data_IF_532644383338
#
_entry.id   IF_532644383338
#
_cell.length_a   1.000
_cell.length_b   1.000
_cell.length_c   1.000
_cell.angle_alpha   90.00
_cell.angle_beta   90.00
_cell.angle_gamma   90.00
#
_symmetry.space_group_name_H-M   'P 1'
#
loop_
_entity.id
_entity.type
_entity.pdbx_description
1 polymer ?
#
# COMPACT_ATOMS: atom_id res chain seq x y z
N UNK A 1 2.82 -0.05 -9.82
CA UNK A 1 1.51 -0.05 -9.74
C UNK A 1 0.94 1.14 -10.42
N UNK A 2 -0.04 0.58 -10.98
CA UNK A 2 -1.52 1.28 -11.84
C UNK A 2 -2.36 1.99 -11.34
N UNK A 3 -2.78 3.00 -11.18
CA UNK A 3 -4.07 3.23 -10.99
C UNK A 3 -4.93 2.86 -12.13
N UNK A 4 -6.32 2.78 -12.02
CA UNK A 4 -7.41 2.35 -12.80
C UNK A 4 -8.34 3.42 -13.32
N UNK A 5 -8.74 3.73 -14.46
CA UNK A 5 -9.76 4.73 -14.84
C UNK A 5 -10.97 4.82 -15.30
N UNK A 6 -11.22 2.84 -15.46
CA UNK A 6 -12.15 2.62 -16.41
C UNK A 6 -12.54 0.70 -15.36
N UNK A 7 -13.46 0.59 -14.58
CA UNK A 7 -13.40 -0.83 -14.56
C UNK A 7 -14.79 -1.48 -14.88
N UNK A 8 -14.73 -2.70 -15.52
CA UNK A 8 -16.10 -3.55 -15.86
C UNK A 8 -16.96 -2.92 -15.14
N UNK A 9 -18.65 -3.31 -15.59
CA UNK A 9 -20.08 -3.52 -15.24
C UNK A 9 -20.49 -4.33 -14.33
N UNK A 10 -20.49 -3.94 -13.20
CA UNK A 10 -20.82 -5.08 -11.97
C UNK A 10 -19.25 -4.85 -10.83
N UNK A 11 -18.40 -4.44 -11.40
CA UNK A 11 -17.12 -4.68 -10.83
C UNK A 11 -16.80 -3.61 -9.87
N UNK A 12 -16.28 -3.64 -8.66
CA UNK A 12 -15.89 -2.29 -7.54
C UNK A 12 -15.08 -1.58 -8.21
N UNK A 13 -15.07 -0.43 -8.61
CA UNK A 13 -14.12 0.68 -9.43
C UNK A 13 -13.18 1.02 -8.13
N UNK A 14 -13.55 1.34 -6.75
CA UNK A 14 -12.75 2.20 -5.45
C UNK A 14 -11.67 0.75 -5.31
N UNK A 15 -11.46 0.14 -5.69
CA UNK A 15 -10.50 -1.11 -5.02
C UNK A 15 -9.33 -1.25 -5.78
N UNK A 16 -8.14 -1.14 -5.53
CA UNK A 16 -7.12 -2.04 -6.15
C UNK A 16 -7.30 -3.37 -7.29
N UNK A 17 -6.89 -2.87 -8.11
CA UNK A 17 -6.57 -4.41 -8.74
C UNK A 17 -5.23 -4.98 -8.52
N UNK A 18 -5.39 -6.35 -8.80
CA UNK A 18 -3.86 -6.91 -8.49
C UNK A 18 -3.51 -7.79 -9.64
N UNK A 19 -2.52 -8.46 -9.98
CA UNK A 19 -2.05 -9.62 -10.85
C UNK A 19 -0.71 -10.19 -10.46
N UNK A 20 -0.47 -10.92 -11.08
CA UNK A 20 1.04 -12.02 -10.63
C UNK A 20 1.70 -11.87 -12.30
N UNK A 21 3.07 -12.14 -12.02
CA UNK A 21 3.62 -12.14 -12.56
C UNK A 21 4.81 -13.42 -12.06
N UNK A 22 4.88 -14.61 -12.79
CA UNK A 22 6.51 -15.14 -12.91
C UNK A 22 7.20 -15.31 -13.86
N UNK A 23 7.52 -14.62 -14.98
CA UNK A 23 7.74 -14.21 -15.66
C UNK A 23 8.64 -12.79 -16.31
N UNK A 24 9.32 -12.76 -14.60
CA UNK A 24 9.65 -10.92 -14.84
C UNK A 24 8.48 -10.10 -15.17
N UNK A 25 7.34 -9.64 -15.05
CA UNK A 25 6.76 -9.29 -16.01
C UNK A 25 6.54 -8.90 -17.89
N UNK A 26 6.49 -10.26 -18.25
CA UNK A 26 6.65 -10.54 -19.36
C UNK A 26 4.69 -10.73 -19.76
N UNK A 27 4.33 -11.43 -18.68
CA UNK A 27 2.84 -11.54 -18.64
C UNK A 27 2.28 -11.50 -17.46
N UNK A 28 0.92 -11.13 -17.31
CA UNK A 28 -0.03 -11.49 -15.86
C UNK A 28 -0.97 -12.58 -15.82
N UNK A 29 -1.42 -12.80 -14.94
CA UNK A 29 -2.03 -13.70 -14.62
C UNK A 29 -3.15 -12.93 -12.95
N UNK A 30 -4.02 -13.99 -13.24
CA UNK A 30 -4.54 -13.86 -11.53
C UNK A 30 -5.66 -12.42 -11.44
N UNK A 31 -5.85 -11.33 -12.29
CA UNK A 31 -6.51 -10.49 -11.88
C UNK A 31 -7.32 -10.53 -11.19
N UNK A 32 -7.16 -9.59 -9.83
CA UNK A 32 -8.44 -9.73 -9.12
C UNK A 32 -8.29 -8.51 -8.78
N UNK A 33 -9.67 -8.17 -8.02
CA UNK A 33 -9.94 -6.90 -6.98
C UNK A 33 -9.78 -7.52 -5.37
N UNK A 34 -8.57 -6.42 -5.21
CA UNK A 34 -8.89 -6.24 -3.44
C UNK A 34 -9.25 -5.67 -2.64
N UNK A 35 -9.98 -6.56 -1.90
CA UNK A 35 -11.54 -5.76 -1.68
C UNK A 35 -10.92 -4.32 -0.15
N UNK A 36 -9.77 -4.70 0.43
CA UNK A 36 -9.09 -3.80 1.58
C UNK A 36 -8.08 -2.94 0.92
N UNK A 37 -7.46 -2.75 -0.03
CA UNK A 37 -7.11 -1.76 -0.73
C UNK A 37 -7.95 -0.37 -1.44
N UNK A 38 -7.69 0.81 -1.25
CA UNK A 38 -8.50 1.76 -1.96
C UNK A 38 -8.01 1.82 -3.43
N UNK A 39 -8.38 2.04 -4.37
CA UNK A 39 -7.84 3.00 -5.46
C UNK A 39 -8.21 4.51 -5.32
N UNK A 40 -8.17 4.64 -4.43
CA UNK A 40 -8.27 6.57 -3.77
C UNK A 40 -9.16 6.90 -3.43
N UNK A 41 -10.48 8.16 -2.84
CA UNK A 41 -10.73 8.43 -2.14
C UNK A 41 -12.34 7.77 -3.02
N UNK A 42 -13.32 7.08 -2.31
CA UNK A 42 -14.71 6.41 -2.03
C UNK A 42 -15.52 7.17 -2.54
N UNK A 43 -15.60 8.67 -3.47
CA UNK A 43 -16.39 9.42 -3.84
C UNK A 43 -16.03 9.98 -5.60
N UNK A 44 -15.03 8.79 -5.69
CA UNK A 44 -15.33 9.00 -7.24
C UNK A 44 -14.62 7.64 -7.74
N UNK A 45 -14.61 7.61 -8.72
CA UNK A 45 -13.96 6.19 -9.72
C UNK A 45 -12.89 6.91 -10.50
N UNK A 46 -12.66 7.79 -10.22
CA UNK A 46 -10.89 8.35 -10.63
C UNK A 46 -9.94 7.87 -10.05
N UNK A 47 -9.00 6.64 -10.15
CA UNK A 47 -8.17 6.52 -9.20
C UNK A 47 -6.99 6.84 -8.52
N UNK A 48 -6.46 6.59 -8.21
CA UNK A 48 -4.96 7.09 -7.54
C UNK A 48 -4.06 6.37 -7.54
N UNK A 49 -2.80 7.09 -7.87
CA UNK A 49 -1.50 5.92 -7.86
C UNK A 49 -1.01 6.09 -6.33
N UNK A 50 -0.46 4.74 -6.14
CA UNK A 50 -0.33 4.25 -4.88
C UNK A 50 1.48 3.88 -4.63
N UNK A 51 2.12 4.09 -3.63
CA UNK A 51 3.27 3.87 -3.19
C UNK A 51 3.33 1.76 -2.77
N UNK A 52 4.25 1.64 -3.31
CA UNK A 52 4.24 0.07 -3.30
C UNK A 52 6.26 -0.40 -3.00
N UNK A 53 6.09 -1.16 -2.11
CA UNK A 53 7.56 -1.03 -1.91
C UNK A 53 7.55 -2.67 -0.79
N UNK A 54 8.86 -3.24 -1.11
CA UNK A 54 8.93 -4.26 -0.24
C UNK A 54 9.89 -4.15 0.64
N UNK A 55 9.77 -4.50 1.66
CA UNK A 55 10.43 -4.21 2.51
C UNK A 55 12.36 -5.71 2.47
N UNK A 56 13.54 -4.87 2.40
CA UNK A 56 14.35 -5.79 2.58
C UNK A 56 14.79 -6.70 4.01
N UNK A 57 13.49 -7.52 3.76
CA UNK A 57 13.90 -8.57 5.19
C UNK A 57 14.11 -9.90 4.93
N UNK A 58 15.55 -10.58 5.14
CA UNK A 58 15.56 -11.93 4.91
C UNK A 58 14.93 -12.72 4.84
N UNK A 59 14.40 -14.07 4.51
CA UNK A 59 13.20 -15.10 4.01
C UNK A 59 11.99 -14.62 4.64
N UNK A 60 11.60 -13.28 4.77
CA UNK A 60 10.46 -12.56 4.50
C UNK A 60 9.65 -12.17 3.69
N UNK A 61 8.55 -12.09 3.09
CA UNK A 61 7.89 -11.58 1.74
C UNK A 61 7.24 -10.65 2.46
N UNK A 62 7.40 -9.19 2.73
CA UNK A 62 6.72 -8.10 3.26
C UNK A 62 6.86 -7.06 2.35
N UNK A 63 5.11 -6.51 1.43
CA UNK A 63 5.10 -5.51 1.26
C UNK A 63 4.34 -4.24 2.18
N UNK A 64 4.80 -3.33 1.51
CA UNK A 64 3.58 -2.03 2.08
C UNK A 64 2.95 -1.03 1.11
N UNK A 65 2.07 -1.04 1.27
CA UNK A 65 1.17 -0.53 0.21
C UNK A 65 0.62 1.51 0.61
N UNK A 66 0.85 2.45 -0.21
CA UNK A 66 -0.02 3.41 0.43
C UNK A 66 -1.18 4.23 -0.77
N UNK A 67 -2.33 4.68 0.01
CA UNK A 67 -3.00 5.75 -1.18
C UNK A 67 -3.94 6.33 -0.06
N UNK A 68 -4.82 7.05 -0.52
CA UNK A 68 -5.70 8.07 0.69
C UNK A 68 -6.89 6.99 0.82
N UNK A 69 -7.32 7.14 1.93
CA UNK A 69 -8.38 6.28 2.76
C UNK A 69 -9.47 7.11 3.18
N UNK A 70 -10.01 7.33 2.42
CA UNK A 70 -11.19 8.69 2.43
C UNK A 70 -12.38 8.94 2.25
N UNK A 71 -13.66 8.85 2.74
CA UNK A 71 -15.05 8.83 2.49
C UNK A 71 -15.09 10.13 0.78
N UNK A 72 -14.04 10.64 0.96
CA UNK A 72 -14.13 11.64 -0.38
C UNK A 72 -13.16 12.34 -0.43
N UNK A 73 -12.74 12.86 -1.81
CA UNK A 73 -11.50 13.69 -1.76
C UNK A 73 -9.97 12.93 -1.21
N UNK A 74 -8.83 13.76 -2.27
CA UNK A 74 -7.77 12.90 -1.94
C UNK A 74 -6.57 13.09 -0.76
N UNK A 75 -6.83 12.93 0.48
CA UNK A 75 -7.02 12.98 1.84
C UNK A 75 -6.60 11.90 3.01
N UNK A 76 -5.75 11.88 3.68
CA UNK A 76 -5.93 10.58 4.57
C UNK A 76 -4.99 9.65 4.38
N UNK A 77 -3.66 9.92 4.43
CA UNK A 77 -2.93 9.08 3.71
C UNK A 77 -2.75 8.32 4.64
N UNK A 78 -2.74 7.11 4.07
CA UNK A 78 -2.38 5.68 4.87
C UNK A 78 -1.68 4.31 4.36
N UNK A 79 -1.39 3.58 4.90
CA UNK A 79 0.43 2.48 4.56
C UNK A 79 -0.76 1.48 5.19
N UNK A 80 -0.64 -0.01 4.46
CA UNK A 80 -0.65 -1.14 4.69
C UNK A 80 0.23 -1.81 4.53
N UNK A 81 0.27 -2.71 5.27
CA UNK A 81 1.64 -4.15 5.12
C UNK A 81 0.26 -5.63 4.79
N UNK A 82 1.27 -6.29 3.94
CA UNK A 82 1.39 -7.26 4.09
C UNK A 82 2.36 -8.19 4.02
N UNK A 83 1.89 -9.27 4.49
CA UNK A 83 3.32 -10.24 5.07
C UNK A 83 3.70 -11.79 4.57
N UNK A 84 2.94 -11.64 3.08
CA UNK A 84 2.35 -13.16 2.40
C UNK A 84 2.90 -12.87 1.07
N UNK A 85 3.54 -11.26 1.10
CA UNK A 85 3.79 -10.96 -1.03
C UNK A 85 2.76 -10.19 -1.61
N UNK A 86 1.68 -10.08 -0.52
CA UNK A 86 0.36 -8.98 -1.11
C UNK A 86 -1.05 -9.92 -1.13
N UNK A 87 -0.81 -11.41 -0.68
CA UNK A 87 -2.28 -11.85 -0.90
C UNK A 87 -2.92 -11.27 0.11
N UNK A 88 -2.82 -11.35 1.42
CA UNK A 88 -3.44 -10.48 2.20
C UNK A 88 -2.96 -9.16 2.81
N UNK A 89 -3.60 -8.13 3.55
CA UNK A 89 -3.12 -6.95 4.02
C UNK A 89 -4.05 -7.09 5.24
N UNK A 90 -3.28 -7.66 6.64
CA UNK A 90 -3.79 -7.51 8.08
C UNK A 90 -3.97 -6.43 8.77
N UNK A 91 -3.36 -5.28 8.11
CA UNK A 91 -2.54 -3.84 9.67
C UNK A 91 -2.74 -2.68 8.30
N UNK A 92 -3.10 -1.64 8.89
CA UNK A 92 -3.03 -0.32 8.13
C UNK A 92 -2.60 0.60 9.17
N UNK A 93 -2.10 1.82 8.78
CA UNK A 93 -1.88 2.88 9.80
C UNK A 93 -1.70 4.43 9.05
N UNK A 94 -2.74 5.22 9.68
CA UNK A 94 -2.76 6.59 9.03
C UNK A 94 -1.44 7.06 8.78
N UNK A 95 -0.41 7.47 7.93
CA UNK A 95 0.59 7.98 7.94
C UNK A 95 0.33 10.22 7.86
N UNK A 96 -0.48 10.41 6.85
CA UNK A 96 -0.46 11.65 7.03
C UNK A 96 -2.06 11.90 7.32
N UNK A 97 -2.37 13.12 7.69
CA UNK A 97 -3.59 13.43 8.11
C UNK A 97 -3.49 14.83 7.63
N UNK A 98 -4.42 15.04 6.52
CA UNK A 98 -4.75 16.55 5.96
C UNK A 98 -4.53 15.66 4.38
N UNK A 99 -4.57 16.34 3.29
CA UNK A 99 -4.21 15.92 1.94
C UNK A 99 -3.35 15.26 1.38
N UNK A 100 -3.53 13.94 0.77
CA UNK A 100 -2.87 12.84 -0.14
C UNK A 100 -3.39 12.43 -1.18
N UNK A 101 -2.52 12.40 -2.35
CA UNK A 101 -2.53 12.41 -3.62
C UNK A 101 -1.68 11.31 -4.41
N UNK A 102 -1.21 11.22 -5.36
CA UNK A 102 -0.14 10.37 -5.72
C UNK A 102 0.73 10.43 -4.65
N UNK A 103 1.39 8.95 -4.82
CA UNK A 103 2.15 8.48 -3.74
C UNK A 103 3.40 7.51 -4.53
N UNK A 104 4.47 7.63 -3.73
CA UNK A 104 5.37 6.52 -4.02
C UNK A 104 6.30 6.29 -2.58
N UNK A 105 6.84 5.15 -2.69
CA UNK A 105 7.51 4.41 -1.21
C UNK A 105 8.67 4.05 -1.85
N UNK A 106 9.93 3.79 -1.07
CA UNK A 106 10.99 3.31 -1.18
C UNK A 106 11.42 2.79 0.64
N UNK A 107 11.55 1.36 0.13
CA UNK A 107 12.99 1.24 1.97
C UNK A 107 13.81 1.19 1.91
N UNK A 108 14.41 1.92 3.00
CA UNK A 108 16.16 2.18 3.05
C UNK A 108 16.82 0.84 2.44
N UNK A 109 17.90 0.56 2.25
CA UNK A 109 19.20 -0.27 2.35
C UNK A 109 19.67 -0.93 3.15
N UNK A 110 20.00 -2.20 3.11
CA UNK A 110 20.51 -2.89 4.14
C UNK A 110 22.25 -2.35 3.82
N UNK A 111 22.64 -2.49 5.03
CA UNK A 111 24.07 -1.95 5.67
C UNK A 111 24.59 -0.22 5.20
N UNK A 112 23.37 0.10 5.82
CA UNK A 112 23.40 1.99 5.63
C UNK A 112 22.51 2.62 6.48
N UNK A 113 22.64 3.98 6.53
CA UNK A 113 21.94 4.62 7.43
C UNK A 113 20.56 4.52 7.15
N UNK A 114 20.07 4.48 6.49
CA UNK A 114 18.51 4.38 5.73
C UNK A 114 18.03 2.62 5.93
N UNK A 115 18.73 1.94 6.83
CA UNK A 115 18.19 0.91 7.18
C UNK A 115 17.16 0.67 7.75
N UNK A 116 15.87 -0.54 7.68
CA UNK A 116 14.63 -0.23 8.40
C UNK A 116 14.07 0.77 9.15
N UNK A 117 14.01 1.81 7.47
CA UNK A 117 13.75 2.95 7.26
C UNK A 117 12.71 2.60 6.08
N UNK A 118 11.00 3.73 5.95
CA UNK A 118 10.62 3.20 4.48
C UNK A 118 10.31 5.17 4.65
N UNK A 119 10.45 5.71 3.18
CA UNK A 119 10.63 6.90 2.86
C UNK A 119 8.84 6.90 1.96
N UNK A 120 7.98 7.29 2.60
CA UNK A 120 6.89 7.23 1.93
C UNK A 120 6.61 9.12 1.21
N UNK A 121 6.84 9.42 -0.26
CA UNK A 121 6.86 10.28 -0.86
C UNK A 121 5.32 10.74 -1.18
N UNK A 122 4.55 11.58 -0.82
CA UNK A 122 3.31 11.97 -1.40
C UNK A 122 3.18 13.61 -2.00
N UNK A 123 1.66 13.47 -3.11
CA UNK A 123 1.09 15.09 -3.00
C UNK A 123 0.42 15.14 -2.28
N UNK A 124 0.96 17.15 -1.64
CA UNK A 124 -0.60 17.77 -0.58
C UNK A 124 -0.06 19.06 -0.68
N UNK A 125 -0.64 19.64 -1.72
CA UNK A 125 -0.35 20.91 -2.40
C UNK A 125 1.03 21.38 -2.51
N UNK A 126 1.85 20.52 -2.95
CA UNK A 126 3.68 20.37 -2.61
C UNK A 126 3.83 18.45 -3.27
N UNK A 127 5.04 18.40 -2.56
CA UNK A 127 5.72 17.04 -2.08
C UNK A 127 5.92 17.01 -0.91
N UNK A 128 5.64 16.20 -0.47
CA UNK A 128 6.05 15.90 1.05
C UNK A 128 7.23 14.15 1.23
N UNK A 129 7.23 13.85 2.20
CA UNK A 129 8.11 12.99 2.87
C UNK A 129 7.60 12.61 4.20
N UNK A 130 7.20 11.53 4.41
CA UNK A 130 6.77 11.12 5.85
C UNK A 130 8.11 9.83 6.00
N UNK A 131 8.74 10.17 7.28
CA UNK A 131 9.39 8.44 7.37
C UNK A 131 9.14 7.58 8.37
N UNK A 132 8.44 6.34 8.36
CA UNK A 132 8.70 5.28 9.29
C UNK A 132 9.02 4.26 9.27
N UNK A 133 8.81 3.52 10.10
CA UNK A 133 9.13 2.09 10.21
C UNK A 133 8.18 0.72 10.05
N UNK A 134 8.65 -0.33 9.97
CA UNK A 134 7.36 -1.12 10.44
C UNK A 134 6.80 -1.64 12.04
N UNK A 135 8.10 -1.45 12.48
CA UNK A 135 7.49 -1.08 14.22
C UNK A 135 6.17 -0.33 14.43
N UNK A 136 6.63 1.22 13.89
CA UNK A 136 5.59 1.81 13.56
C UNK A 136 4.14 1.51 12.82
N UNK A 137 4.52 0.75 12.02
CA UNK A 137 3.04 0.52 11.34
C UNK A 137 1.96 -0.78 12.04
N UNK A 138 3.09 -1.39 12.97
CA UNK A 138 2.65 -2.53 13.35
C UNK A 138 1.73 -2.07 14.51
N UNK A 139 1.46 -0.72 15.07
CA UNK A 139 0.91 -0.26 15.86
C UNK A 139 -0.34 0.44 15.27
N UNK A 140 -0.56 0.19 13.87
CA UNK A 140 -1.81 0.54 13.44
C UNK A 140 -3.16 -0.48 14.09
N UNK A 141 -4.43 0.08 12.73
CA UNK A 141 -5.26 -0.80 12.98
C UNK A 141 -5.60 -2.07 12.00
N UNK A 142 -6.31 -3.64 12.80
CA UNK A 142 -6.41 -4.98 11.49
C UNK A 142 -7.49 -4.53 10.85
N UNK A 143 -7.49 -4.59 9.54
CA UNK A 143 -8.14 -4.80 8.28
C UNK A 143 -9.23 -5.45 8.29
N UNK A 144 -9.06 -6.47 9.08
CA UNK A 144 -9.94 -8.33 8.49
C UNK A 144 -9.66 -8.73 7.31
N UNK A 145 -8.44 -8.68 6.72
CA UNK A 145 -7.98 -9.58 5.45
C UNK A 145 -6.92 -9.63 6.08
N UNK A 146 -6.92 -11.46 6.57
CA UNK A 146 -5.76 -12.37 6.78
C UNK A 146 -5.57 -12.10 8.36
N UNK A 147 -4.06 -12.54 8.74
CA UNK A 147 -3.71 -12.89 10.33
C UNK A 147 -2.47 -12.37 10.04
N UNK A 148 -2.09 -11.36 11.51
CA UNK A 148 -0.59 -10.99 11.64
C UNK A 148 -0.17 -12.05 11.94
N UNK A 149 1.07 -12.52 11.16
CA UNK A 149 2.01 -13.67 11.34
C UNK A 149 2.30 -14.04 13.16
N UNK A 150 2.79 -14.99 13.65
CA UNK A 150 3.10 -15.44 14.94
C UNK A 150 4.65 -14.82 14.90
N UNK A 151 5.36 -14.73 13.98
CA UNK A 151 6.50 -14.09 14.13
C UNK A 151 6.80 -12.67 14.38
N UNK A 152 5.73 -11.99 14.45
CA UNK A 152 6.46 -10.27 14.75
C UNK A 152 6.03 -10.13 16.29
N UNK A 153 5.41 -11.36 16.97
CA UNK A 153 5.40 -11.53 18.62
C UNK A 153 6.73 -11.85 19.17
N UNK A 154 7.86 -12.18 18.75
CA UNK A 154 8.90 -12.84 19.17
C UNK A 154 9.70 -11.89 19.47
#
# INVERSE_FOLDING_TARGET
NSRRHWAEEGANPLRRWTAWSDDGGATWKDLAICQVLPDGPQNTQYGCMAGLTRLPVEGRDILLYSNCDSPGGRKLGTVWASFDGGKTWPIKRLAANGGFAYSSMSSGRPGTKTEGWVYLNFEAGGSWIARFNLSWLLKGEKTGDGKLPDWLTQ
#
